data_IF_024913449585
#
_entry.id   IF_024913449585
#
_cell.length_a   1.000
_cell.length_b   1.000
_cell.length_c   1.000
_cell.angle_alpha   90.00
_cell.angle_beta   90.00
_cell.angle_gamma   90.00
#
_symmetry.space_group_name_H-M   'P 1'
#
loop_
_entity.id
_entity.type
_entity.pdbx_description
1 polymer ?
#
# COMPACT_ATOMS: atom_id res chain seq x y z
N UNK A 1 -30.77 27.24 -64.91
CA UNK A 1 -29.59 26.28 -64.81
C UNK A 1 -28.19 26.68 -63.74
N UNK A 2 -27.54 25.39 -63.54
CA UNK A 2 -26.35 25.96 -62.43
C UNK A 2 -26.61 26.07 -61.20
N UNK A 3 -26.20 25.45 -59.93
CA UNK A 3 -25.69 24.13 -59.79
C UNK A 3 -25.93 24.06 -58.63
N UNK A 4 -26.04 22.42 -57.55
CA UNK A 4 -26.08 22.25 -56.53
C UNK A 4 -24.55 21.97 -55.98
N UNK A 5 -24.06 22.86 -55.32
CA UNK A 5 -22.54 22.69 -54.27
C UNK A 5 -23.43 21.33 -53.16
N UNK A 6 -22.84 19.88 -53.24
CA UNK A 6 -22.83 19.56 -52.53
C UNK A 6 -21.48 19.11 -51.72
N UNK A 7 -21.36 19.98 -50.30
CA UNK A 7 -20.66 20.00 -49.50
C UNK A 7 -20.25 18.92 -48.63
N UNK A 8 -19.52 17.97 -48.94
CA UNK A 8 -18.90 16.72 -47.66
C UNK A 8 -18.25 17.37 -46.79
N UNK A 9 -18.48 17.43 -45.46
CA UNK A 9 -17.51 17.38 -44.24
C UNK A 9 -17.39 16.42 -43.91
N UNK A 10 -15.88 15.98 -44.16
CA UNK A 10 -15.26 14.77 -43.67
C UNK A 10 -14.84 15.31 -42.49
N UNK A 11 -15.97 14.30 -41.26
CA UNK A 11 -16.00 14.45 -39.90
C UNK A 11 -14.82 13.26 -39.49
N UNK A 12 -13.15 14.11 -39.56
CA UNK A 12 -12.17 13.58 -39.17
C UNK A 12 -12.31 13.51 -37.51
N UNK A 13 -13.15 12.40 -36.65
CA UNK A 13 -12.90 11.96 -35.33
C UNK A 13 -11.85 12.01 -35.34
N UNK A 14 -11.05 12.67 -34.81
CA UNK A 14 -9.12 12.35 -33.69
C UNK A 14 -9.36 12.12 -32.32
N UNK A 15 -9.96 10.93 -32.31
CA UNK A 15 -9.84 9.95 -31.11
C UNK A 15 -8.43 10.61 -30.07
N UNK A 16 -8.80 11.06 -29.52
CA UNK A 16 -7.20 11.92 -28.80
C UNK A 16 -7.22 10.88 -27.99
N UNK A 17 -6.52 9.85 -28.15
CA UNK A 17 -5.85 9.02 -26.92
C UNK A 17 -5.07 9.40 -25.94
N UNK A 18 -5.47 10.67 -24.95
CA UNK A 18 -5.07 10.67 -23.70
C UNK A 18 -4.33 9.63 -22.95
N UNK A 19 -3.26 9.18 -22.86
CA UNK A 19 -2.45 8.14 -22.31
C UNK A 19 -1.76 8.76 -21.72
N UNK A 20 -2.20 9.30 -20.40
CA UNK A 20 -1.96 9.61 -19.04
C UNK A 20 -0.94 8.90 -18.54
N UNK A 21 0.41 9.05 -18.39
CA UNK A 21 1.05 8.10 -18.28
C UNK A 21 0.84 7.52 -16.61
N UNK A 22 1.02 6.39 -16.81
CA UNK A 22 1.00 5.81 -15.32
C UNK A 22 1.89 6.07 -14.30
N UNK A 23 2.82 6.91 -14.75
CA UNK A 23 4.38 6.80 -13.34
C UNK A 23 3.60 8.06 -12.63
N UNK A 24 2.71 9.10 -13.46
CA UNK A 24 2.50 10.65 -12.96
C UNK A 24 1.23 9.87 -11.49
N UNK A 25 0.64 9.13 -11.45
CA UNK A 25 -0.26 8.72 -10.52
C UNK A 25 1.07 8.22 -9.03
N UNK A 26 1.66 7.37 -9.48
CA UNK A 26 2.29 6.38 -8.44
C UNK A 26 3.01 7.67 -7.83
N UNK A 27 3.49 8.19 -8.47
CA UNK A 27 4.73 9.37 -7.87
C UNK A 27 3.65 10.49 -6.55
N UNK A 28 2.44 11.09 -7.42
CA UNK A 28 1.41 12.06 -6.23
C UNK A 28 1.39 10.81 -5.46
N UNK A 29 1.01 9.47 -5.25
CA UNK A 29 0.93 9.19 -3.67
C UNK A 29 2.08 8.86 -2.93
N UNK A 30 2.99 9.32 -3.25
CA UNK A 30 4.06 8.69 -2.90
C UNK A 30 4.55 10.44 -1.52
N UNK A 31 4.04 11.87 -2.32
CA UNK A 31 4.50 13.19 -2.14
C UNK A 31 3.37 13.43 -1.60
N UNK A 32 2.10 12.52 -0.48
CA UNK A 32 0.96 12.81 0.22
C UNK A 32 2.06 13.40 1.51
N UNK A 33 1.70 14.31 2.83
CA UNK A 33 1.62 14.15 3.37
C UNK A 33 1.17 12.75 4.66
N UNK A 34 2.74 12.57 5.43
CA UNK A 34 1.98 11.78 6.24
C UNK A 34 0.73 11.94 7.63
N UNK A 35 -0.47 11.75 7.67
CA UNK A 35 -0.95 11.85 9.05
C UNK A 35 -0.26 11.54 10.60
N UNK A 36 -0.69 12.84 11.22
CA UNK A 36 -0.18 11.90 12.36
C UNK A 36 -0.77 10.81 12.79
N UNK A 37 0.72 10.27 13.57
CA UNK A 37 0.28 9.33 14.80
C UNK A 37 -0.83 8.96 15.91
N UNK A 38 -1.79 8.85 16.00
CA UNK A 38 -2.64 9.00 17.33
C UNK A 38 -1.55 8.62 18.73
N UNK A 39 -2.00 9.02 19.38
CA UNK A 39 -0.82 9.46 21.02
C UNK A 39 -0.70 8.04 21.70
N UNK A 40 -2.08 7.31 21.52
CA UNK A 40 -2.03 5.72 22.09
C UNK A 40 -1.02 4.54 21.36
N UNK A 41 -0.40 5.12 19.99
CA UNK A 41 0.39 4.52 19.27
C UNK A 41 1.73 5.07 19.37
N UNK A 42 1.59 6.34 19.70
CA UNK A 42 3.28 7.06 19.43
C UNK A 42 4.44 6.19 20.21
N UNK A 43 4.29 5.03 21.04
CA UNK A 43 5.49 4.34 21.60
C UNK A 43 5.57 2.85 21.15
N UNK A 44 4.86 3.07 20.28
CA UNK A 44 4.84 1.79 19.35
C UNK A 44 6.05 1.16 18.55
N UNK A 45 7.23 0.91 18.69
CA UNK A 45 8.62 0.20 18.20
C UNK A 45 8.71 -1.40 17.78
N UNK A 46 9.28 -1.37 16.76
CA UNK A 46 9.29 -2.75 16.22
C UNK A 46 10.25 -3.60 17.54
N UNK A 47 10.17 -4.70 17.67
CA UNK A 47 10.86 -5.30 18.97
C UNK A 47 12.57 -5.05 18.24
N UNK A 48 13.72 -5.07 19.01
CA UNK A 48 15.26 -4.95 18.68
C UNK A 48 15.47 -5.87 17.63
N UNK A 49 16.05 -5.76 17.20
CA UNK A 49 16.56 -6.78 15.79
C UNK A 49 15.93 -7.32 14.78
N UNK A 50 14.41 -6.85 14.71
CA UNK A 50 13.42 -7.76 13.91
C UNK A 50 13.51 -6.65 12.26
N UNK A 51 13.54 -5.93 12.23
CA UNK A 51 13.89 -5.58 10.74
C UNK A 51 14.94 -6.23 9.97
N UNK A 52 15.61 -6.76 10.68
CA UNK A 52 16.69 -7.38 9.58
C UNK A 52 17.12 -9.49 9.92
N UNK A 53 16.00 -9.69 11.19
CA UNK A 53 16.25 -11.10 11.49
C UNK A 53 15.19 -11.89 10.39
N UNK A 54 16.34 -12.54 9.77
CA UNK A 54 15.23 -13.65 8.53
C UNK A 54 14.12 -14.26 9.01
N UNK A 55 14.24 -14.99 9.79
CA UNK A 55 12.90 -16.29 10.39
C UNK A 55 12.19 -14.99 10.80
N UNK A 56 11.65 -13.86 11.42
CA UNK A 56 10.81 -12.95 11.83
C UNK A 56 10.02 -12.45 10.01
N UNK A 57 11.08 -12.15 9.73
CA UNK A 57 10.80 -11.77 7.87
C UNK A 57 10.14 -13.19 7.70
N UNK A 58 10.71 -14.57 7.05
CA UNK A 58 10.04 -15.50 6.71
C UNK A 58 8.73 -15.68 7.62
N UNK A 59 8.41 -15.36 9.16
CA UNK A 59 6.92 -15.98 9.25
C UNK A 59 6.28 -14.96 9.20
N UNK A 60 6.60 -13.44 8.78
CA UNK A 60 5.58 -12.59 8.43
C UNK A 60 5.41 -12.81 7.20
N UNK A 61 6.23 -12.72 6.47
CA UNK A 61 5.61 -13.38 4.98
C UNK A 61 4.52 -14.49 4.93
N UNK A 62 4.67 -15.71 5.58
CA UNK A 62 3.86 -16.29 5.90
C UNK A 62 2.44 -16.15 5.87
N UNK A 63 2.87 -15.29 6.81
CA UNK A 63 1.29 -14.27 7.23
C UNK A 63 0.29 -13.71 6.42
N UNK A 64 1.64 -12.58 5.73
CA UNK A 64 1.38 -11.57 4.49
C UNK A 64 0.45 -12.35 3.20
N UNK A 65 1.21 -13.78 2.90
CA UNK A 65 0.94 -14.52 1.58
C UNK A 65 0.11 -15.30 1.96
N UNK A 66 -0.48 -16.02 2.84
CA UNK A 66 -1.11 -17.46 3.26
C UNK A 66 -2.18 -17.37 4.35
N UNK A 67 -1.99 -16.06 5.51
CA UNK A 67 -3.12 -16.63 6.65
C UNK A 67 -4.56 -15.98 5.46
N UNK A 68 -5.45 -16.85 6.08
CA UNK A 68 -6.99 -16.65 5.71
C UNK A 68 -7.12 -14.99 6.73
N UNK A 69 -8.03 -14.00 6.25
CA UNK A 69 -8.52 -12.99 7.16
C UNK A 69 -9.36 -12.89 6.67
N UNK A 70 -10.13 -13.05 7.61
CA UNK A 70 -12.15 -12.35 8.01
C UNK A 70 -11.97 -10.83 8.35
N UNK A 71 -12.55 -10.21 7.16
CA UNK A 71 -13.15 -8.49 7.67
C UNK A 71 -14.41 -8.11 6.73
N UNK A 72 -14.81 -7.06 7.27
CA UNK A 72 -16.30 -6.27 6.71
C UNK A 72 -15.97 -5.28 6.04
N UNK A 73 -16.34 -5.58 4.66
CA UNK A 73 -16.44 -4.17 4.10
C UNK A 73 -17.66 -3.80 3.18
N UNK A 74 -18.34 -3.00 3.49
CA UNK A 74 -19.52 -2.13 2.74
C UNK A 74 -20.37 -3.42 3.81
N UNK A 75 -20.33 -3.83 5.07
CA UNK A 75 -21.36 -4.82 5.79
C UNK A 75 -21.28 -5.96 5.20
N UNK A 76 -20.22 -6.58 4.26
CA UNK A 76 -20.39 -7.84 3.92
C UNK A 76 -19.31 -8.31 4.61
N UNK A 77 -19.07 -9.35 5.22
CA UNK A 77 -18.00 -10.04 5.16
C UNK A 77 -17.74 -10.81 4.25
N UNK A 78 -16.53 -10.63 4.26
CA UNK A 78 -15.32 -11.32 3.59
C UNK A 78 -14.30 -11.94 3.51
N UNK A 79 -13.19 -12.89 2.79
CA UNK A 79 -12.16 -13.75 3.43
C UNK A 79 -11.13 -13.06 2.10
N UNK A 80 -10.06 -12.67 2.54
CA UNK A 80 -8.67 -12.53 2.15
C UNK A 80 -8.06 -14.27 1.84
N UNK A 81 -8.13 -14.53 0.83
CA UNK A 81 -7.76 -16.26 0.93
C UNK A 81 -6.17 -16.12 0.75
N UNK A 82 -5.41 -14.73 0.55
CA UNK A 82 -3.92 -14.80 0.61
C UNK A 82 -3.80 -13.52 1.59
N UNK A 83 -4.17 -13.22 2.99
CA UNK A 83 -3.71 -12.48 3.59
C UNK A 83 -3.37 -10.72 2.85
N UNK A 84 -2.90 -10.15 3.48
CA UNK A 84 -2.07 -8.66 3.24
C UNK A 84 -2.34 -9.15 1.49
N UNK A 85 -1.51 -9.76 0.88
CA UNK A 85 -1.26 -10.33 -0.29
C UNK A 85 -3.02 -10.06 -1.54
N UNK A 86 -3.63 -10.87 -0.68
CA UNK A 86 -4.56 -10.11 -1.19
C UNK A 86 -5.02 -8.84 -2.11
N UNK A 87 -4.75 -8.50 -1.40
CA UNK A 87 -4.58 -6.66 -2.30
C UNK A 87 -3.16 -5.81 -2.39
N UNK A 88 -2.11 -6.45 -1.79
CA UNK A 88 -0.84 -5.94 -1.87
C UNK A 88 -0.33 -6.47 -2.46
N UNK A 89 -0.10 -7.74 -3.23
CA UNK A 89 0.68 -8.06 -4.22
C UNK A 89 0.66 -7.97 -5.08
N UNK A 90 1.78 -8.13 -6.05
CA UNK A 90 1.77 -7.72 -6.99
C UNK A 90 1.22 -7.88 -7.74
N UNK A 91 0.30 -7.46 -9.62
CA UNK A 91 -0.17 -8.06 -10.21
C UNK A 91 0.85 -7.55 -11.76
N UNK A 92 1.94 -8.88 -11.61
CA UNK A 92 2.83 -8.83 -12.75
C UNK A 92 2.78 -7.77 -14.15
N UNK A 93 1.39 -8.61 -15.13
CA UNK A 93 0.81 -7.63 -15.76
C UNK A 93 0.36 -6.20 -16.11
N UNK A 94 0.56 -5.64 -14.56
CA UNK A 94 0.43 -4.49 -14.87
C UNK A 94 1.29 -3.38 -13.95
N UNK A 95 2.48 -3.92 -13.46
CA UNK A 95 3.48 -3.68 -12.56
C UNK A 95 2.75 -2.83 -11.35
N UNK A 96 1.78 -3.41 -10.82
CA UNK A 96 1.20 -2.62 -9.37
C UNK A 96 0.35 -3.12 -8.89
N UNK A 97 -0.06 -2.96 -7.36
CA UNK A 97 -0.81 -4.24 -6.24
C UNK A 97 -2.07 -4.39 -7.19
N UNK A 98 -2.62 -5.75 -6.78
CA UNK A 98 -3.94 -6.81 -7.33
C UNK A 98 -4.65 -5.55 -6.92
N UNK A 99 -4.98 -4.96 -5.52
CA UNK A 99 -5.95 -3.36 -5.92
C UNK A 99 -5.86 -2.46 -5.91
N UNK A 100 -6.16 -2.23 -6.75
CA UNK A 100 -6.12 -0.84 -7.39
C UNK A 100 -6.35 0.46 -6.06
N UNK A 101 -5.50 1.56 -5.82
CA UNK A 101 -5.39 1.70 -5.02
C UNK A 101 -4.72 1.43 -3.46
N UNK A 102 -4.54 0.64 -3.40
CA UNK A 102 -3.75 -0.06 -2.56
C UNK A 102 -2.56 0.72 -2.36
N UNK A 103 -1.77 0.63 -1.42
CA UNK A 103 -0.41 1.51 -1.40
C UNK A 103 0.75 0.38 -1.86
N UNK A 104 1.46 0.72 -2.61
CA UNK A 104 2.53 -0.04 -3.48
C UNK A 104 3.95 -0.10 -2.39
N UNK A 105 4.11 -1.07 -2.13
CA UNK A 105 4.67 -1.14 -0.84
C UNK A 105 6.22 -1.30 -1.35
N UNK A 106 6.79 -0.98 -2.80
CA UNK A 106 7.98 -0.54 -3.46
C UNK A 106 8.50 0.28 -3.16
N UNK A 107 7.46 1.59 -3.07
CA UNK A 107 8.18 2.88 -2.90
C UNK A 107 8.90 2.76 -2.08
N UNK A 108 10.36 3.01 -2.00
CA UNK A 108 11.51 3.59 -1.15
C UNK A 108 11.20 4.87 -1.11
N UNK A 109 10.56 5.96 -1.41
CA UNK A 109 10.52 7.17 -1.28
C UNK A 109 9.37 7.63 -0.10
N UNK A 110 8.79 6.45 -0.54
CA UNK A 110 7.79 6.41 0.60
C UNK A 110 7.39 5.90 1.77
N UNK A 111 7.95 4.31 1.70
CA UNK A 111 8.06 3.30 2.94
C UNK A 111 9.32 3.68 3.68
N UNK A 112 10.27 4.58 3.73
CA UNK A 112 11.26 5.37 3.70
C UNK A 112 10.95 6.11 5.12
N UNK A 113 9.84 6.73 4.77
CA UNK A 113 9.33 8.21 5.56
C UNK A 113 8.52 7.53 7.05
N UNK A 114 7.76 6.39 7.28
CA UNK A 114 7.29 5.64 7.90
C UNK A 114 7.92 5.57 9.33
N UNK A 115 7.15 5.77 10.89
CA UNK A 115 7.85 5.72 11.41
C UNK A 115 7.48 3.84 12.03
N UNK A 116 7.82 3.14 12.72
CA UNK A 116 7.70 1.82 13.36
C UNK A 116 5.86 2.29 13.91
N UNK A 117 5.43 3.90 14.89
CA UNK A 117 4.26 3.52 15.63
C UNK A 117 3.45 4.17 14.32
N UNK A 118 4.14 4.31 12.79
CA UNK A 118 3.07 4.50 11.86
C UNK A 118 2.57 3.38 11.19
N UNK A 119 3.81 2.31 11.23
CA UNK A 119 3.48 0.86 10.56
C UNK A 119 2.60 0.92 10.91
N UNK A 120 2.89 0.26 12.27
CA UNK A 120 1.50 -0.43 13.72
C UNK A 120 0.16 0.04 13.36
N UNK A 121 0.25 0.69 13.09
CA UNK A 121 -1.01 2.11 13.78
C UNK A 121 -1.89 1.74 12.50
N UNK A 122 -1.41 1.63 10.78
CA UNK A 122 -1.82 1.33 9.78
C UNK A 122 -1.98 -0.13 9.78
N UNK A 123 -1.34 -0.94 10.18
CA UNK A 123 -1.60 -2.45 10.31
C UNK A 123 -3.15 -2.72 11.32
N UNK A 124 -2.66 -2.04 12.23
CA UNK A 124 -3.89 -2.62 13.40
C UNK A 124 -5.11 -1.78 13.48
N UNK A 125 -4.63 -0.72 12.90
CA UNK A 125 -6.34 0.31 13.17
C UNK A 125 -7.07 0.00 11.21
N UNK A 126 -6.15 -0.19 10.69
CA UNK A 126 -6.36 0.02 9.16
C UNK A 126 -6.56 1.45 8.44
N UNK A 127 -7.00 2.01 7.13
CA UNK A 127 -7.60 2.74 6.98
C UNK A 127 -8.61 3.27 6.66
N UNK A 128 -9.49 4.28 7.14
CA UNK A 128 -10.52 4.65 7.93
C UNK A 128 -10.86 5.46 5.81
N UNK A 129 -11.98 5.10 5.81
CA UNK A 129 -12.33 5.86 4.29
C UNK A 129 -11.86 4.66 3.34
N UNK A 130 -11.32 3.49 3.27
CA UNK A 130 -10.54 2.69 2.05
C UNK A 130 -11.05 1.61 2.29
N UNK A 131 -10.69 0.33 1.58
CA UNK A 131 -10.95 -0.82 1.47
C UNK A 131 -10.21 -1.92 2.67
N UNK A 132 -8.96 -1.00 3.09
CA UNK A 132 -7.99 -1.48 3.96
C UNK A 132 -8.84 -1.63 5.63
N UNK A 133 -8.65 -3.25 6.33
CA UNK A 133 -9.73 -3.20 7.17
C UNK A 133 -8.51 -3.17 8.66
N UNK A 134 -9.13 -2.88 10.02
CA UNK A 134 -8.30 -3.30 10.78
C UNK A 134 -7.33 -4.74 10.72
N UNK A 135 -6.84 -4.63 11.19
CA UNK A 135 -6.14 -6.56 11.71
C UNK A 135 -6.09 -6.50 13.12
N UNK A 136 -5.58 -5.52 13.87
CA UNK A 136 -5.93 -5.75 15.46
C UNK A 136 -6.85 -6.78 16.41
N UNK A 137 -7.36 -7.29 15.79
CA UNK A 137 -8.84 -8.00 16.17
C UNK A 137 -8.21 -9.71 15.66
N UNK A 138 -7.74 -9.51 14.47
CA UNK A 138 -7.07 -10.68 13.84
C UNK A 138 -6.27 -11.58 13.96
N UNK A 139 -5.12 -10.33 14.00
CA UNK A 139 -3.58 -10.89 14.38
C UNK A 139 -3.19 -10.00 15.87
N UNK A 140 -2.57 -10.98 16.23
CA UNK A 140 -1.81 -10.34 17.70
C UNK A 140 -0.63 -9.28 17.02
N UNK A 141 -0.57 -8.73 18.05
CA UNK A 141 0.60 -7.74 17.94
C UNK A 141 1.97 -8.19 17.57
N UNK A 142 2.35 -9.36 17.77
CA UNK A 142 3.93 -9.99 17.16
C UNK A 142 3.45 -9.92 15.98
N UNK A 143 2.05 -11.02 15.45
CA UNK A 143 2.15 -11.32 14.21
C UNK A 143 2.11 -9.85 13.41
N UNK A 144 1.41 -8.81 13.45
CA UNK A 144 1.67 -7.60 13.02
C UNK A 144 3.09 -6.99 12.73
N UNK A 145 3.91 -7.27 14.09
CA UNK A 145 5.34 -6.60 13.64
C UNK A 145 6.07 -8.20 12.73
N UNK A 146 5.69 -9.28 12.62
CA UNK A 146 6.18 -9.78 11.97
C UNK A 146 5.91 -9.60 10.37
N UNK A 147 4.19 -8.99 10.46
CA UNK A 147 3.81 -8.84 8.45
C UNK A 147 4.56 -7.23 8.27
N UNK A 148 5.00 -6.41 9.15
CA UNK A 148 5.77 -5.03 9.00
C UNK A 148 7.09 -5.06 8.50
N UNK A 149 7.68 -6.38 9.55
CA UNK A 149 9.17 -6.53 8.83
C UNK A 149 9.13 -6.98 7.73
N UNK A 150 8.54 -8.01 7.38
CA UNK A 150 8.27 -8.76 6.17
C UNK A 150 8.04 -7.99 5.11
N UNK A 151 6.82 -6.67 4.97
CA UNK A 151 6.85 -5.31 4.15
C UNK A 151 7.81 -4.89 4.09
N UNK A 152 8.49 -4.36 4.83
CA UNK A 152 9.53 -3.12 4.47
C UNK A 152 10.64 -4.18 3.92
N UNK A 153 10.71 -5.38 3.29
CA UNK A 153 11.73 -5.72 2.97
C UNK A 153 11.47 -5.46 1.29
N UNK A 154 10.02 -4.72 0.98
CA UNK A 154 9.76 -4.95 -0.78
C UNK A 154 10.32 -3.57 -1.15
N UNK A 155 10.23 -2.38 -0.13
CA UNK A 155 11.33 -1.15 -1.04
C UNK A 155 12.42 -1.32 -0.61
N UNK A 156 13.08 -2.25 -0.32
CA UNK A 156 14.40 -2.40 -0.40
C UNK A 156 14.75 -4.05 -1.05
N UNK A 157 14.32 -3.82 -2.31
CA UNK A 157 14.62 -5.26 -3.21
C UNK A 157 13.99 -6.49 -2.68
N UNK A 158 13.63 -6.89 -2.15
CA UNK A 158 12.83 -7.79 -0.87
C UNK A 158 13.97 -8.65 -0.32
N UNK A 159 14.89 -7.72 0.38
CA UNK A 159 16.27 -8.11 1.22
C UNK A 159 15.64 -7.24 2.77
N UNK A 160 16.27 -8.02 3.68
CA UNK A 160 16.51 -7.61 4.72
C UNK A 160 17.07 -5.82 4.79
N UNK A 161 16.70 -4.99 5.90
CA UNK A 161 17.00 -3.81 5.61
C UNK A 161 16.96 -3.32 7.12
N UNK A 162 17.89 -2.07 7.81
CA UNK A 162 17.69 -1.49 8.87
C UNK A 162 17.04 -0.39 8.63
N UNK A 163 15.84 0.03 9.02
CA UNK A 163 15.08 0.90 9.81
C UNK A 163 15.33 2.46 9.98
N UNK A 164 16.86 2.71 9.69
CA UNK A 164 17.07 4.12 10.63
C UNK A 164 17.21 5.05 9.13
N UNK A 165 15.93 5.42 8.26
CA UNK A 165 16.03 6.24 7.29
C UNK A 165 16.18 7.81 7.84
N UNK A 166 16.86 8.43 7.40
CA UNK A 166 16.78 10.23 7.79
C UNK A 166 15.56 10.55 7.24
N UNK A 167 14.42 10.12 6.38
CA UNK A 167 13.24 10.43 6.11
C UNK A 167 12.38 9.77 7.25
N UNK A 168 12.62 9.41 8.31
CA UNK A 168 11.54 8.61 9.07
C UNK A 168 11.20 10.56 9.58
N UNK A 169 9.39 10.13 9.69
CA UNK A 169 8.40 11.41 10.11
C UNK A 169 7.51 10.76 10.92
N UNK A 170 8.41 11.12 12.51
CA UNK A 170 7.66 11.10 13.76
C UNK A 170 6.42 12.20 14.18
N UNK A 171 5.75 11.88 13.78
CA UNK A 171 4.66 13.21 13.91
C UNK A 171 3.50 12.70 14.89
N UNK A 172 3.37 13.30 15.79
CA UNK A 172 2.47 12.42 16.71
C UNK A 172 1.25 13.58 17.44
N UNK A 173 -0.33 13.20 16.72
CA UNK A 173 -1.26 14.00 17.28
C UNK A 173 -1.06 14.95 18.69
N UNK A 174 -1.48 16.35 18.26
CA UNK A 174 -1.07 17.09 19.43
C UNK A 174 -2.31 17.10 20.60
#
# INVERSE_FOLDING_TARGET
>A
MRGKFSLYILSFVVLSLFLFPVFAQAAKDDDKPLKPVPKAFADKHMPSGWWTDTKIIAEGKKIFETRQLEYVYKRKKKVAKDGCATCHGINEKKDRPKKRGAKDFRSEKRMNRLSDSYWFWRTSEGVKKTSMPAWGKELSEEEIWKVIAYEHTWSHGNKPAVHEHKEIENTVEK
#
